data_IF_285258907078
#
_entry.id   IF_285258907078
#
_cell.length_a   1.000
_cell.length_b   1.000
_cell.length_c   1.000
_cell.angle_alpha   90.00
_cell.angle_beta   90.00
_cell.angle_gamma   90.00
#
_symmetry.space_group_name_H-M   'P 1'
#
loop_
_entity.id
_entity.type
_entity.pdbx_description
1 polymer ?
#
# COMPACT_ATOMS: atom_id res chain seq x y z
N UNK A 1 22.71 27.48 -0.98
CA UNK A 1 22.14 26.19 -0.76
C UNK A 1 20.42 26.43 -1.09
N UNK A 2 19.88 25.51 -1.82
CA UNK A 2 18.47 25.83 -1.92
C UNK A 2 17.90 24.48 -1.31
N UNK A 3 17.12 24.70 -0.35
CA UNK A 3 16.20 24.28 0.09
C UNK A 3 14.87 23.63 -1.28
N UNK A 4 15.50 21.90 -1.15
CA UNK A 4 14.47 21.36 -2.08
C UNK A 4 12.81 20.80 -1.40
N UNK A 5 12.11 21.87 -1.11
CA UNK A 5 10.52 21.75 -0.78
C UNK A 5 9.91 21.12 -1.56
N UNK A 6 10.74 19.88 -2.65
CA UNK A 6 9.54 18.91 -3.26
C UNK A 6 8.68 18.55 -2.11
N UNK A 7 7.08 19.12 -1.99
CA UNK A 7 6.51 18.39 -0.93
C UNK A 7 5.73 17.07 -2.44
N UNK A 8 6.16 15.97 -2.04
CA UNK A 8 5.48 14.87 -2.59
C UNK A 8 4.55 14.91 -1.76
N UNK A 9 2.89 14.97 -2.21
CA UNK A 9 1.67 14.58 -2.66
C UNK A 9 1.90 13.13 -2.37
N UNK A 10 2.26 12.22 -1.15
CA UNK A 10 2.06 10.81 -1.56
C UNK A 10 0.61 10.45 -1.57
N UNK A 11 0.51 10.06 -2.67
CA UNK A 11 -0.75 9.70 -2.99
C UNK A 11 -1.28 8.35 -2.44
N UNK A 12 -1.93 8.35 -1.32
CA UNK A 12 -1.90 6.75 -0.24
C UNK A 12 -2.77 6.09 -0.69
N UNK A 13 -2.00 4.99 -2.07
CA UNK A 13 -2.47 3.64 -2.49
C UNK A 13 -3.33 2.68 -1.43
N UNK A 14 -4.36 2.32 -1.68
CA UNK A 14 -5.04 1.03 -0.51
C UNK A 14 -5.05 -0.01 -1.76
N UNK A 15 -4.74 -0.97 -1.73
CA UNK A 15 -5.22 -2.89 -2.33
C UNK A 15 -5.38 -3.20 -1.81
N UNK A 16 -6.92 -3.79 -1.92
CA UNK A 16 -7.58 -5.24 -1.04
C UNK A 16 -7.92 -5.97 -2.37
N UNK A 17 -6.97 -7.45 -1.55
CA UNK A 17 -6.96 -8.65 -2.53
C UNK A 17 -6.98 -9.78 -1.30
N UNK A 18 -8.11 -11.03 -1.14
CA UNK A 18 -7.52 -11.78 -0.35
C UNK A 18 -6.73 -12.56 -0.72
N UNK A 19 -5.91 -12.70 -1.74
CA UNK A 19 -4.62 -13.47 -1.70
C UNK A 19 -3.61 -12.75 -1.99
N UNK A 20 -2.25 -12.99 -1.58
CA UNK A 20 -0.92 -12.20 -1.19
C UNK A 20 -0.71 -12.40 -2.76
N UNK A 21 -0.78 -13.60 -3.33
CA UNK A 21 -0.17 -13.39 -5.01
C UNK A 21 -0.88 -12.39 -6.02
N UNK A 22 -1.98 -12.55 -5.42
CA UNK A 22 -2.52 -11.85 -6.17
C UNK A 22 -1.74 -9.96 -6.00
N UNK A 23 -1.63 -9.81 -4.64
CA UNK A 23 -1.00 -8.46 -4.60
C UNK A 23 0.13 -8.18 -4.81
N UNK A 24 1.29 -9.05 -4.98
CA UNK A 24 2.22 -9.10 -5.40
C UNK A 24 2.44 -8.59 -6.62
N UNK A 25 1.42 -9.41 -7.94
CA UNK A 25 1.28 -9.17 -9.21
C UNK A 25 0.85 -8.01 -9.42
N UNK A 26 -0.58 -7.24 -8.86
CA UNK A 26 -1.08 -6.46 -8.69
C UNK A 26 -0.10 -5.05 -8.47
N UNK A 27 0.79 -5.24 -7.39
CA UNK A 27 1.74 -4.05 -7.16
C UNK A 27 3.28 -4.26 -8.22
N UNK A 28 3.54 -5.48 -8.69
CA UNK A 28 4.21 -5.27 -9.89
C UNK A 28 3.88 -4.65 -11.16
N UNK A 29 2.41 -4.87 -11.41
CA UNK A 29 1.36 -4.61 -12.67
C UNK A 29 1.45 -2.85 -12.42
N UNK A 30 1.41 -2.59 -11.15
CA UNK A 30 1.44 -1.17 -11.26
C UNK A 30 2.56 -0.43 -11.53
N UNK A 31 3.58 -0.34 -10.31
CA UNK A 31 5.27 0.00 -10.63
C UNK A 31 5.70 0.17 -12.31
N UNK A 32 4.81 -1.34 -12.95
CA UNK A 32 5.61 -1.26 -14.01
C UNK A 32 4.51 -0.09 -14.83
N UNK A 33 3.17 0.17 -14.79
CA UNK A 33 2.67 1.06 -15.09
C UNK A 33 3.19 2.71 -14.66
N UNK A 34 3.39 2.66 -13.19
CA UNK A 34 4.29 3.90 -13.10
C UNK A 34 5.51 4.05 -14.02
N UNK A 35 6.43 3.29 -14.06
CA UNK A 35 7.36 3.34 -14.77
C UNK A 35 7.49 4.03 -15.90
N UNK A 36 6.32 3.62 -16.96
CA UNK A 36 5.99 4.21 -18.33
C UNK A 36 5.67 5.53 -18.41
N UNK A 37 5.03 6.11 -17.07
CA UNK A 37 4.83 7.14 -17.19
C UNK A 37 5.88 8.11 -16.54
N UNK A 38 6.91 8.14 -15.92
CA UNK A 38 8.05 8.42 -15.51
C UNK A 38 8.17 8.15 -13.75
N UNK A 39 7.26 7.57 -13.27
CA UNK A 39 6.84 7.21 -11.69
C UNK A 39 7.76 5.91 -11.37
N UNK A 40 7.86 6.22 -10.04
CA UNK A 40 8.50 4.56 -9.38
C UNK A 40 8.02 4.24 -8.15
N UNK A 41 7.47 3.42 -7.89
CA UNK A 41 6.84 3.32 -6.29
C UNK A 41 7.85 3.30 -5.52
N UNK A 42 7.87 4.10 -4.39
CA UNK A 42 8.88 3.98 -2.80
C UNK A 42 8.65 2.38 -1.94
N UNK A 43 8.91 1.40 -2.15
CA UNK A 43 8.26 0.16 -1.90
C UNK A 43 9.36 0.32 -0.25
N UNK A 44 9.89 0.85 0.48
CA UNK A 44 10.68 1.49 1.48
C UNK A 44 9.48 1.92 2.31
N UNK A 45 8.74 3.04 1.69
CA UNK A 45 7.34 3.78 2.78
C UNK A 45 5.79 3.02 1.68
N UNK A 46 5.96 2.23 1.25
CA UNK A 46 4.71 1.72 0.90
C UNK A 46 4.39 0.70 1.95
N UNK A 47 3.83 0.78 2.72
CA UNK A 47 3.16 -0.34 4.21
C UNK A 47 2.33 -0.92 3.42
N UNK A 48 2.06 -1.96 3.70
CA UNK A 48 0.54 -3.42 2.83
C UNK A 48 -0.01 -3.63 4.37
N UNK A 49 -1.29 -3.59 4.51
CA UNK A 49 -1.71 -4.16 5.74
C UNK A 49 -2.27 -5.69 5.28
N UNK A 50 -2.20 -6.84 6.23
CA UNK A 50 -2.62 -7.86 6.19
C UNK A 50 -4.01 -8.07 7.07
N UNK A 51 -4.97 -8.93 6.40
CA UNK A 51 -5.91 -9.20 7.54
C UNK A 51 -5.21 -10.59 7.87
N UNK A 52 -5.83 -11.13 9.09
CA UNK A 52 -5.52 -12.61 10.04
C UNK A 52 -5.95 -13.73 8.57
N UNK A 53 -6.43 -13.76 8.19
CA UNK A 53 -6.93 -14.85 6.61
C UNK A 53 -5.44 -14.66 6.00
N UNK A 54 -4.58 -13.92 5.85
CA UNK A 54 -3.60 -13.76 5.30
C UNK A 54 -2.28 -14.90 5.47
N UNK A 55 -1.75 -15.31 4.95
CA UNK A 55 -0.08 -15.85 5.21
C UNK A 55 0.60 -14.70 6.25
N UNK A 56 1.14 -15.16 7.25
CA UNK A 56 2.44 -14.66 8.19
C UNK A 56 3.95 -14.11 6.85
N UNK A 57 3.48 -14.90 5.66
CA UNK A 57 4.68 -15.09 4.89
C UNK A 57 5.04 -13.58 4.88
N UNK A 58 6.62 -13.42 4.92
CA UNK A 58 7.11 -11.78 4.07
C UNK A 58 6.40 -11.60 2.32
N UNK A 59 5.72 -10.13 2.30
CA UNK A 59 5.64 -10.05 1.33
C UNK A 59 6.79 -9.20 0.59
N UNK A 60 7.17 -9.96 -0.44
CA UNK A 60 8.24 -9.14 -1.46
C UNK A 60 8.32 -8.98 -2.98
N UNK A 61 8.15 -7.44 -3.66
CA UNK A 61 7.89 -6.95 -4.77
C UNK A 61 9.66 -7.15 -5.31
N UNK A 62 10.17 -7.77 -6.25
CA UNK A 62 11.78 -7.45 -7.04
C UNK A 62 12.68 -7.73 -5.46
N UNK A 63 12.28 -8.82 -4.97
CA UNK A 63 13.15 -9.32 -4.00
C UNK A 63 13.38 -7.66 -2.57
N UNK A 64 12.60 -7.07 -2.79
CA UNK A 64 12.09 -5.89 -1.29
C UNK A 64 11.41 -6.20 -0.90
N UNK A 65 11.39 -6.30 0.47
CA UNK A 65 10.33 -6.31 1.24
C UNK A 65 9.64 -5.29 1.83
N UNK A 66 8.42 -5.59 1.66
CA UNK A 66 7.55 -4.32 2.09
C UNK A 66 6.77 -4.46 3.73
N UNK A 67 7.06 -3.03 4.07
CA UNK A 67 7.05 -3.16 5.63
C UNK A 67 5.51 -3.71 5.63
N UNK A 68 4.71 -4.35 7.13
CA UNK A 68 3.78 -4.80 7.04
C UNK A 68 3.36 -3.30 8.31
N UNK A 69 2.14 -2.87 8.44
CA UNK A 69 1.38 -2.51 9.23
C UNK A 69 -0.31 -3.16 9.84
N UNK A 70 -0.26 -3.25 10.81
CA UNK A 70 -1.60 -3.86 11.86
C UNK A 70 -2.77 -2.86 11.64
N UNK A 71 -2.36 -1.26 11.47
CA UNK A 71 -2.72 -0.16 11.57
C UNK A 71 -2.99 0.88 11.17
N UNK A 72 -3.59 1.82 10.42
CA UNK A 72 -3.39 3.21 9.19
C UNK A 72 -4.42 4.25 9.82
N UNK A 73 -4.14 5.05 9.91
CA UNK A 73 -4.41 6.60 10.20
C UNK A 73 -4.94 7.27 9.13
N UNK A 74 -6.12 6.54 8.50
CA UNK A 74 -6.67 7.61 7.57
C UNK A 74 -7.63 9.02 7.58
N UNK A 75 -7.28 9.98 7.55
CA UNK A 75 -8.32 11.47 7.50
C UNK A 75 -8.76 11.65 9.07
N UNK A 76 -7.57 11.51 9.93
CA UNK A 76 -7.76 11.36 11.56
C UNK A 76 -8.73 10.10 12.13
N UNK A 77 -8.68 8.69 11.34
CA UNK A 77 -9.64 7.64 12.17
C UNK A 77 -8.79 6.64 11.64
N UNK A 78 -8.54 6.06 12.84
CA UNK A 78 -7.85 4.42 12.86
C UNK A 78 -8.40 3.50 12.04
N UNK A 79 -7.98 3.14 11.13
CA UNK A 79 -8.43 1.81 10.61
C UNK A 79 -8.08 0.44 10.89
N UNK A 80 -8.31 -0.73 11.46
CA UNK A 80 -7.79 -1.82 11.39
C UNK A 80 -8.54 -2.67 10.64
N UNK A 81 -7.60 -3.30 9.60
CA UNK A 81 -8.12 -4.48 8.75
C UNK A 81 -8.81 -5.60 8.92
N UNK A 82 -9.35 -5.83 10.06
CA UNK A 82 -9.71 -7.03 10.56
C UNK A 82 -10.93 -6.61 11.04
N UNK A 83 -11.46 -5.15 11.36
CA UNK A 83 -12.34 -4.65 12.25
C UNK A 83 -13.03 -3.24 11.06
N UNK A 84 -12.16 -2.57 10.42
CA UNK A 84 -13.16 -1.34 10.21
C UNK A 84 -13.18 -1.16 8.42
N UNK A 85 -12.51 -2.15 7.80
CA UNK A 85 -12.17 -2.02 6.01
C UNK A 85 -13.57 -2.01 5.93
N UNK A 86 -14.63 -2.42 5.83
CA UNK A 86 -15.92 -2.69 5.23
C UNK A 86 -16.61 -1.16 5.46
N UNK A 87 -16.57 -0.47 6.18
CA UNK A 87 -16.93 0.99 6.52
C UNK A 87 -16.15 1.77 5.83
N UNK A 88 -14.97 1.52 5.46
CA UNK A 88 -13.77 2.51 4.99
C UNK A 88 -14.51 2.55 3.58
N UNK A 89 -14.85 1.54 3.03
CA UNK A 89 -14.62 0.65 1.54
C UNK A 89 -15.81 1.54 1.17
N UNK A 90 -16.65 1.52 1.70
CA UNK A 90 -18.28 2.20 1.41
C UNK A 90 -18.32 3.32 1.00
N UNK A 91 -17.60 4.33 2.11
CA UNK A 91 -17.26 5.66 1.76
C UNK A 91 -16.45 6.31 0.34
N UNK A 92 -15.51 5.15 -0.31
CA UNK A 92 -15.11 5.58 -1.56
C UNK A 92 -15.99 4.59 -3.00
N UNK A 93 -17.61 4.33 -2.46
CA UNK A 93 -18.46 4.20 -3.42
C UNK A 93 -18.95 5.36 -3.98
#
# INVERSE_FOLDING_TARGET
>A
MPADSGKACGDDIFLITPDISQAERMLADFDKACGKIGFRLNLKKTMLMKNGLVSSAPFTLDGTNIFECSMYVYLGREINMMNDLAPELSRRK
#
